data_IF_881192531617
#
_entry.id   IF_881192531617
#
_cell.length_a   1.000
_cell.length_b   1.000
_cell.length_c   1.000
_cell.angle_alpha   90.00
_cell.angle_beta   90.00
_cell.angle_gamma   90.00
#
_symmetry.space_group_name_H-M   'P 1'
#
loop_
_entity.id
_entity.type
_entity.pdbx_description
1 polymer ?
#
# COMPACT_ATOMS: atom_id res chain seq x y z
N UNK A 1 -27.77 4.98 15.15
CA UNK A 1 -27.55 6.50 15.67
C UNK A 1 -26.87 6.92 16.20
N UNK A 2 -25.81 7.16 16.49
CA UNK A 2 -24.71 7.66 17.09
C UNK A 2 -23.59 8.13 16.54
N UNK A 3 -23.29 9.55 15.07
CA UNK A 3 -22.18 9.81 14.45
C UNK A 3 -20.85 10.19 15.54
N UNK A 4 -19.96 9.37 15.07
CA UNK A 4 -18.54 9.65 15.55
C UNK A 4 -17.61 9.87 14.23
N UNK A 5 -17.22 11.01 14.07
CA UNK A 5 -16.17 11.83 13.55
C UNK A 5 -14.96 10.65 13.57
N UNK A 6 -14.82 9.51 13.24
CA UNK A 6 -13.29 9.40 13.12
C UNK A 6 -12.64 9.81 11.65
N UNK A 7 -11.49 10.81 11.75
CA UNK A 7 -10.53 11.45 11.39
C UNK A 7 -10.35 10.86 9.99
N UNK A 8 -10.24 11.31 8.87
CA UNK A 8 -10.54 11.35 7.71
C UNK A 8 -8.91 11.33 7.41
N UNK A 9 -7.87 10.52 8.24
CA UNK A 9 -6.56 10.66 7.75
C UNK A 9 -6.34 9.46 7.20
N UNK A 10 -6.52 9.07 6.02
CA UNK A 10 -5.54 8.52 5.66
C UNK A 10 -3.92 8.65 4.92
N UNK A 11 -3.14 8.60 5.47
CA UNK A 11 -1.52 8.89 5.33
C UNK A 11 -0.68 7.67 5.75
N UNK A 12 -0.16 6.93 5.34
CA UNK A 12 0.80 5.61 5.55
C UNK A 12 1.01 5.18 4.33
N UNK A 13 3.12 5.70 3.88
CA UNK A 13 3.23 5.55 2.97
C UNK A 13 4.39 4.13 3.82
N UNK A 14 3.92 3.20 3.60
CA UNK A 14 5.27 2.22 4.09
C UNK A 14 6.31 1.56 2.82
N UNK A 15 6.93 2.57 2.78
CA UNK A 15 7.77 2.59 1.36
C UNK A 15 8.87 2.20 2.71
N UNK A 16 9.76 1.02 2.45
CA UNK A 16 10.54 0.86 2.92
C UNK A 16 11.88 0.39 1.52
N UNK A 17 12.17 2.02 1.05
CA UNK A 17 13.61 2.07 0.41
C UNK A 17 13.01 3.79 -0.21
N UNK A 18 13.02 4.80 0.87
CA UNK A 18 12.81 6.02 0.08
C UNK A 18 14.16 6.59 -0.60
N UNK A 19 14.06 6.36 -2.19
CA UNK A 19 15.37 7.19 -2.92
C UNK A 19 14.64 8.32 -2.09
N UNK A 20 15.11 9.12 -1.64
CA UNK A 20 15.08 10.75 -1.73
C UNK A 20 15.41 11.60 -3.02
N UNK A 21 16.24 10.74 -3.78
CA UNK A 21 16.47 11.69 -5.04
C UNK A 21 15.60 11.64 -6.25
N UNK A 22 14.17 10.81 -6.03
CA UNK A 22 13.14 11.28 -6.66
C UNK A 22 12.02 11.75 -6.77
N UNK A 23 12.25 12.58 -5.73
CA UNK A 23 10.87 13.42 -5.20
C UNK A 23 11.15 15.04 -4.74
N UNK A 24 10.91 15.62 -6.31
CA UNK A 24 11.11 17.13 -6.42
C UNK A 24 10.42 17.41 -5.95
N UNK A 25 10.52 18.29 -4.59
CA UNK A 25 9.50 19.32 -4.01
C UNK A 25 8.33 18.43 -2.96
N UNK A 26 7.67 16.98 -3.19
CA UNK A 26 6.98 16.36 -2.80
C UNK A 26 7.19 15.95 -0.95
N UNK A 27 8.52 15.66 -1.22
CA UNK A 27 9.19 15.55 0.65
C UNK A 27 8.49 16.53 1.96
N UNK A 28 8.54 17.49 1.33
CA UNK A 28 8.04 18.37 2.46
C UNK A 28 6.40 18.54 3.03
N UNK A 29 5.95 17.50 1.76
CA UNK A 29 4.42 17.74 2.03
C UNK A 29 3.64 16.52 2.61
N UNK A 30 4.77 15.55 1.75
CA UNK A 30 4.63 13.97 2.57
C UNK A 30 5.32 13.28 4.36
N UNK A 31 4.96 13.30 5.01
CA UNK A 31 5.88 12.29 5.89
C UNK A 31 6.10 10.97 5.33
N UNK A 32 7.54 11.09 5.75
CA UNK A 32 8.63 9.91 5.38
C UNK A 32 9.24 9.45 7.04
N UNK A 33 9.01 8.24 7.04
CA UNK A 33 9.47 7.54 7.96
C UNK A 33 10.50 6.32 7.92
N UNK A 34 11.98 6.38 8.37
CA UNK A 34 12.46 5.05 7.85
C UNK A 34 12.07 4.27 9.79
N UNK A 35 11.68 2.80 9.47
CA UNK A 35 12.08 2.16 10.43
C UNK A 35 12.78 0.85 10.19
N UNK A 36 13.42 0.28 11.21
CA UNK A 36 14.42 0.10 11.81
C UNK A 36 13.53 -1.88 11.46
N UNK A 37 12.62 -2.10 11.90
CA UNK A 37 11.87 -3.48 11.34
C UNK A 37 10.45 -3.29 10.83
N UNK A 38 10.41 -3.64 9.67
CA UNK A 38 9.00 -3.58 9.01
C UNK A 38 8.22 -4.26 9.37
N UNK A 39 8.28 -5.30 9.98
CA UNK A 39 7.64 -6.61 10.45
C UNK A 39 6.58 -5.75 11.74
N UNK A 40 7.59 -5.08 12.70
CA UNK A 40 6.50 -4.78 13.87
C UNK A 40 6.16 -3.49 13.60
N UNK A 41 6.73 -2.54 12.41
CA UNK A 41 5.85 -1.31 12.12
C UNK A 41 4.98 -2.14 11.49
N UNK A 42 4.27 -2.84 10.80
CA UNK A 42 3.08 -3.69 10.16
C UNK A 42 2.40 -4.12 12.04
N UNK A 43 2.97 -5.07 12.43
CA UNK A 43 2.18 -5.17 13.92
C UNK A 43 1.38 -3.92 14.51
N UNK A 44 2.81 -2.82 14.73
CA UNK A 44 1.91 -1.78 15.38
C UNK A 44 0.40 -0.93 14.44
N UNK A 45 0.92 -0.92 13.50
CA UNK A 45 -0.48 -0.06 12.34
C UNK A 45 -1.67 -0.97 12.58
N UNK A 46 -1.61 -2.40 12.88
CA UNK A 46 -2.73 -3.31 12.75
C UNK A 46 -3.39 -3.07 14.36
N UNK A 47 -2.76 -3.27 14.89
CA UNK A 47 -3.20 -2.48 16.59
C UNK A 47 -3.71 -1.47 16.63
N UNK A 48 -3.56 -0.59 15.71
CA UNK A 48 -4.24 0.87 15.50
C UNK A 48 -5.27 0.76 14.34
N UNK A 49 -5.29 -0.41 13.89
CA UNK A 49 -6.75 -0.79 13.12
C UNK A 49 -6.51 -0.69 11.72
N UNK A 50 -5.36 -0.06 11.10
CA UNK A 50 -4.89 0.03 9.86
C UNK A 50 -4.71 -1.55 9.04
N UNK A 51 -5.98 -1.50 8.09
CA UNK A 51 -5.33 -2.88 7.02
C UNK A 51 -4.09 -2.86 6.13
N UNK A 52 -3.88 -4.24 6.20
CA UNK A 52 -2.06 -3.90 5.78
C UNK A 52 -2.62 -4.73 4.21
N UNK A 53 -2.18 -4.41 3.05
CA UNK A 53 -2.27 -4.56 1.48
C UNK A 53 -0.76 -4.58 0.71
N UNK A 54 -0.54 -5.97 0.83
CA UNK A 54 0.56 -5.84 0.47
C UNK A 54 0.57 -6.38 -1.14
N UNK A 55 1.47 -6.17 -2.08
CA UNK A 55 1.67 -6.28 -4.01
C UNK A 55 1.99 -7.33 -3.94
N UNK A 56 1.83 -8.85 -4.63
CA UNK A 56 2.41 -9.65 -5.11
C UNK A 56 2.20 -10.24 -6.21
N UNK A 57 3.06 -10.59 -7.20
CA UNK A 57 2.39 -10.95 -7.93
C UNK A 57 1.43 -12.06 -8.51
N UNK A 58 2.04 -13.37 -7.89
CA UNK A 58 1.74 -14.68 -7.49
C UNK A 58 -0.23 -14.51 -6.87
N UNK A 59 -0.52 -13.22 -6.37
CA UNK A 59 -1.61 -13.00 -5.80
C UNK A 59 -3.25 -13.60 -6.65
N UNK A 60 -3.90 -13.98 -5.75
CA UNK A 60 -5.24 -14.02 -6.36
C UNK A 60 -6.33 -12.67 -6.87
N UNK A 61 -6.39 -12.43 -5.98
CA UNK A 61 -6.96 -10.87 -6.06
C UNK A 61 -6.23 -10.08 -6.78
N UNK A 62 -6.98 -9.08 -7.86
CA UNK A 62 -7.02 -8.09 -8.82
C UNK A 62 -6.70 -6.67 -7.73
N UNK A 63 -6.22 -5.87 -7.72
CA UNK A 63 -5.98 -4.77 -7.10
C UNK A 63 -7.44 -3.70 -7.55
N UNK A 64 -7.98 -4.19 -8.49
CA UNK A 64 -9.24 -3.79 -8.75
C UNK A 64 -10.47 -4.15 -8.50
N UNK A 65 -11.23 -3.64 -7.58
CA UNK A 65 -12.93 -3.86 -7.55
C UNK A 65 -13.11 -4.67 -6.41
N UNK A 66 -11.67 -5.13 -5.40
CA UNK A 66 -12.05 -6.40 -4.16
C UNK A 66 -12.32 -5.57 -3.21
N UNK A 67 -12.95 -4.08 -3.21
CA UNK A 67 -13.66 -3.54 -1.81
C UNK A 67 -12.57 -3.29 -0.61
N UNK A 68 -11.16 -3.49 -1.27
CA UNK A 68 -9.95 -3.54 0.31
C UNK A 68 -9.64 -1.74 0.55
N UNK A 69 -10.14 -1.12 0.08
CA UNK A 69 -9.75 0.16 0.30
C UNK A 69 -10.58 1.31 0.35
N UNK A 70 -11.58 0.58 0.96
CA UNK A 70 -12.70 1.69 2.00
C UNK A 70 -12.66 2.02 3.03
N UNK A 71 -11.39 1.70 3.90
CA UNK A 71 -10.99 1.55 4.98
C UNK A 71 -9.61 2.38 5.47
N UNK A 72 -9.13 2.66 6.55
CA UNK A 72 -7.61 2.97 7.00
C UNK A 72 -6.91 1.96 6.20
N UNK A 73 -5.80 2.06 5.28
CA UNK A 73 -4.72 0.86 4.69
C UNK A 73 -3.71 1.85 4.27
N UNK A 74 -2.89 0.36 5.10
CA UNK A 74 -1.12 0.40 5.00
C UNK A 74 -0.69 0.01 3.44
N UNK A 75 -0.13 0.31 2.42
CA UNK A 75 0.10 -0.39 1.03
C UNK A 75 2.08 -0.80 0.88
N UNK A 76 2.16 -1.82 1.15
CA UNK A 76 3.82 -2.61 1.21
C UNK A 76 3.80 -3.07 -0.45
N UNK A 77 4.47 -2.26 -1.25
CA UNK A 77 5.15 -2.00 -2.56
C UNK A 77 6.07 -3.02 -1.99
N UNK A 78 6.30 -4.57 -2.84
CA UNK A 78 7.31 -4.82 -3.22
C UNK A 78 8.63 -4.39 -3.93
N UNK A 79 10.03 -5.49 -3.69
CA UNK A 79 10.66 -4.91 -4.93
C UNK A 79 10.58 -5.45 -5.84
N UNK A 80 10.86 -5.00 -7.26
CA UNK A 80 10.74 -5.42 -8.92
C UNK A 80 11.17 -6.92 -9.07
N UNK A 81 12.43 -6.95 -8.30
CA UNK A 81 12.98 -8.28 -8.91
C UNK A 81 12.72 -9.29 -7.95
N UNK A 82 13.18 -8.96 -6.40
CA UNK A 82 12.79 -9.65 -5.74
C UNK A 82 11.30 -9.88 -4.58
N UNK A 83 10.78 -9.45 -5.28
CA UNK A 83 8.90 -9.48 -4.90
C UNK A 83 9.45 -8.63 -3.13
N UNK A 84 8.45 -9.15 -2.18
CA UNK A 84 8.20 -8.77 -1.20
C UNK A 84 8.78 -9.73 -0.36
N UNK A 85 9.72 -9.80 0.89
CA UNK A 85 10.24 -10.36 2.12
C UNK A 85 9.58 -11.25 2.34
N UNK A 86 9.09 -12.85 3.13
CA UNK A 86 8.38 -13.62 2.92
C UNK A 86 7.52 -13.29 4.37
N UNK A 87 8.44 -12.97 5.55
CA UNK A 87 7.96 -12.71 6.49
C UNK A 87 7.11 -11.51 6.46
N UNK A 88 7.32 -10.12 5.53
CA UNK A 88 6.19 -8.86 5.53
C UNK A 88 5.06 -9.78 4.42
N UNK A 89 5.20 -10.37 3.82
CA UNK A 89 3.99 -11.27 3.19
C UNK A 89 3.26 -12.10 3.59
N UNK A 90 3.62 -12.65 4.92
CA UNK A 90 2.76 -13.23 6.09
C UNK A 90 2.10 -12.38 6.46
N UNK A 91 2.89 -11.07 6.82
CA UNK A 91 2.28 -10.53 8.08
C UNK A 91 0.69 -9.12 6.99
N UNK A 92 1.09 -9.06 5.72
CA UNK A 92 -0.43 -8.94 5.12
C UNK A 92 -1.10 -9.31 5.43
N UNK A 93 -2.23 -8.35 5.20
CA UNK A 93 -3.64 -9.10 5.55
C UNK A 93 -4.71 -9.60 4.57
N UNK A 94 -4.07 -8.87 2.91
CA UNK A 94 -4.56 -9.24 1.74
C UNK A 94 -3.33 -8.89 0.99
N UNK A 95 -3.01 -10.09 -0.15
CA UNK A 95 -2.43 -9.51 -1.22
C UNK A 95 -3.19 -9.33 -1.94
N UNK A 96 -2.42 -8.12 -3.34
CA UNK A 96 -3.21 -8.15 -4.60
C UNK A 96 -2.01 -8.01 -5.61
N UNK A 97 -2.72 -8.33 -6.61
CA UNK A 97 -1.88 -8.46 -8.28
C UNK A 97 -2.11 -6.96 -8.83
N UNK A 98 -1.40 -6.55 -9.40
CA UNK A 98 -1.54 -5.28 -10.78
C UNK A 98 -2.13 -6.70 -11.57
N UNK A 99 -3.27 -6.59 -12.80
CA UNK A 99 -3.01 -7.22 -13.82
C UNK A 99 -2.12 -6.74 -14.90
N UNK A 100 -1.35 -8.24 -15.30
CA UNK A 100 -0.51 -7.76 -16.45
C UNK A 100 -0.68 -8.41 -17.36
N UNK A 101 -0.35 -7.94 -18.62
CA UNK A 101 -0.52 -8.08 -19.61
C UNK A 101 0.51 -8.61 -20.77
N UNK A 102 0.78 -9.38 -21.13
CA UNK A 102 1.62 -10.09 -22.63
C UNK A 102 2.89 -10.37 -21.66
N UNK A 103 4.19 -10.37 -22.23
CA UNK A 103 5.50 -11.08 -21.42
C UNK A 103 6.00 -10.54 -20.56
N UNK A 104 5.54 -8.81 -20.54
CA UNK A 104 6.03 -8.57 -18.84
C UNK A 104 5.37 -9.07 -17.46
N UNK A 105 6.53 -9.22 -16.60
CA UNK A 105 5.55 -10.17 -14.90
C UNK A 105 5.91 -9.28 -14.11
N UNK A 106 6.07 -7.83 -14.58
CA UNK A 106 6.33 -6.70 -13.06
C UNK A 106 6.03 -5.73 -14.08
N UNK A 107 5.62 -4.59 -13.12
CA UNK A 107 6.15 -2.60 -13.23
C UNK A 107 7.11 -2.54 -12.20
N UNK A 108 7.36 -1.21 -12.74
CA UNK A 108 8.23 -0.44 -12.09
C UNK A 108 7.78 -0.35 -10.39
N UNK A 109 7.93 -0.33 -9.28
CA UNK A 109 7.63 -0.19 -8.35
C UNK A 109 7.05 1.24 -7.60
N UNK A 110 7.83 2.03 -8.42
CA UNK A 110 7.12 3.76 -8.43
C UNK A 110 5.37 3.89 -9.44
N UNK A 111 5.62 3.13 -10.44
CA UNK A 111 4.63 3.11 -10.97
C UNK A 111 3.58 2.23 -10.87
N UNK A 112 3.84 0.82 -10.12
CA UNK A 112 2.93 -0.18 -8.96
C UNK A 112 2.29 0.75 -8.28
N UNK A 113 2.56 1.45 -7.81
CA UNK A 113 2.32 2.45 -6.12
C UNK A 113 1.60 3.40 -6.52
N UNK A 114 2.02 4.49 -7.59
CA UNK A 114 0.84 5.39 -8.88
C UNK A 114 -0.04 4.75 -9.04
N UNK A 115 -0.60 3.41 -9.63
CA UNK A 115 -1.88 2.75 -10.04
C UNK A 115 -2.44 2.58 -8.96
N UNK A 116 -2.09 1.61 -7.94
CA UNK A 116 -2.28 1.31 -6.31
C UNK A 116 -2.95 2.24 -5.98
N UNK A 117 -2.25 3.33 -5.68
CA UNK A 117 -2.83 4.78 -4.61
C UNK A 117 -3.62 5.42 -5.61
N UNK A 118 -4.07 5.25 -6.87
CA UNK A 118 -5.13 5.73 -7.79
C UNK A 118 -6.79 4.67 -7.61
N UNK A 119 -6.26 3.63 -7.14
CA UNK A 119 -7.12 2.92 -7.01
C UNK A 119 -7.90 3.37 -5.64
N UNK A 120 -6.92 3.73 -4.54
CA UNK A 120 -7.65 3.77 -3.10
C UNK A 120 -8.02 5.16 -3.68
N UNK A 121 -7.77 5.89 -4.13
CA UNK A 121 -8.24 7.46 -3.95
C UNK A 121 -9.77 6.45 -4.58
N UNK A 122 -9.70 6.23 -5.94
CA UNK A 122 -11.08 5.80 -6.70
C UNK A 122 -11.88 5.18 -5.67
N UNK A 123 -12.06 4.21 -4.89
CA UNK A 123 -12.63 3.22 -4.69
C UNK A 123 -13.12 3.81 -2.97
N UNK A 124 -12.78 5.26 -2.75
CA UNK A 124 -13.21 5.91 -1.80
C UNK A 124 -14.30 7.33 -2.06
N UNK A 125 -13.64 7.55 -3.16
CA UNK A 125 -14.77 8.56 -3.96
C UNK A 125 -16.31 7.80 -4.43
N UNK A 126 -16.20 6.45 -4.79
CA UNK A 126 -17.07 6.00 -5.35
C UNK A 126 -18.20 5.44 -3.75
N UNK A 127 -17.57 5.74 -2.78
CA UNK A 127 -18.42 5.37 -1.47
C UNK A 127 -19.23 7.00 -0.81
N UNK A 128 -18.91 8.40 -1.40
CA UNK A 128 -19.32 9.58 -0.98
C UNK A 128 -20.77 9.31 -2.26
#
# INVERSE_FOLDING_TARGET
>A
MRPNHLHRSATGLVSAKAQSRILTGAVEYVPVARVSNLGQTIDRLKEEGVWVVGTDVAAQESVFGNGVFTGPVALVIGNENKGMGRLIREKCDVLIKLPMQGQINSLNASVAAGVVMYEVLRSRQAQD
#
